data_IF_603637470649
#
_entry.id   IF_603637470649
#
_cell.length_a   1.000
_cell.length_b   1.000
_cell.length_c   1.000
_cell.angle_alpha   90.00
_cell.angle_beta   90.00
_cell.angle_gamma   90.00
#
_symmetry.space_group_name_H-M   'P 1'
#
loop_
_entity.id
_entity.type
_entity.pdbx_description
1 polymer ?
#
# COMPACT_ATOMS: atom_id res chain seq x y z
N UNK A 1 13.33 -0.16 75.36
CA UNK A 1 12.48 -0.58 74.68
C UNK A 1 11.63 0.60 73.93
N UNK A 2 12.04 0.57 72.28
CA UNK A 2 11.22 1.10 71.57
C UNK A 2 11.25 0.09 70.16
N UNK A 3 10.04 -0.54 69.73
CA UNK A 3 9.91 -0.90 68.44
C UNK A 3 9.57 0.10 67.53
N UNK A 4 9.75 -0.48 66.11
CA UNK A 4 8.85 -0.01 65.11
C UNK A 4 9.27 1.05 64.18
N UNK A 5 9.10 1.01 62.67
CA UNK A 5 8.42 0.40 62.06
C UNK A 5 9.10 0.21 60.73
N UNK A 6 9.38 -0.32 59.65
CA UNK A 6 9.86 -0.94 58.59
C UNK A 6 8.82 -0.94 57.87
N UNK A 7 8.26 0.34 56.87
CA UNK A 7 7.69 0.41 56.25
C UNK A 7 7.81 -0.19 54.97
N UNK A 8 7.25 -1.33 54.52
CA UNK A 8 7.63 -2.40 53.26
C UNK A 8 6.65 -1.50 52.33
N UNK A 9 7.57 -1.08 50.74
CA UNK A 9 7.09 -0.02 49.83
C UNK A 9 6.71 -1.14 48.59
N UNK A 10 5.35 -1.35 48.20
CA UNK A 10 5.02 -2.44 47.64
C UNK A 10 5.19 -1.71 46.21
N UNK A 11 6.00 -2.22 45.07
CA UNK A 11 6.11 -1.48 43.92
C UNK A 11 4.69 -2.13 43.07
N UNK A 12 3.58 -1.39 42.67
CA UNK A 12 2.80 -1.42 41.74
C UNK A 12 3.29 -1.74 40.56
N UNK A 13 3.80 -2.76 39.94
CA UNK A 13 4.15 -2.98 38.52
C UNK A 13 2.99 -2.85 37.41
N UNK A 14 2.33 -1.33 36.65
CA UNK A 14 0.95 -1.72 36.05
C UNK A 14 1.91 -2.68 34.68
N UNK A 15 1.23 -3.40 34.26
CA UNK A 15 1.07 -4.56 33.11
C UNK A 15 0.43 -3.99 31.90
N UNK A 16 0.88 -2.94 31.19
CA UNK A 16 0.42 -2.32 30.00
C UNK A 16 0.24 -3.42 29.15
N UNK A 17 -0.73 -4.26 29.05
CA UNK A 17 -1.11 -5.06 28.19
C UNK A 17 -1.54 -4.21 26.39
N UNK A 18 -0.06 -4.16 25.38
CA UNK A 18 -0.43 -3.36 24.44
C UNK A 18 -1.25 -4.86 23.52
N UNK A 19 -2.56 -3.94 22.94
CA UNK A 19 -3.71 -4.64 22.20
C UNK A 19 -2.95 -4.82 20.90
N UNK A 20 -3.59 -5.68 19.64
CA UNK A 20 -3.16 -5.59 18.56
C UNK A 20 -2.84 -4.55 17.63
N UNK A 21 -2.28 -4.26 17.11
CA UNK A 21 -2.08 -2.87 15.86
C UNK A 21 -2.77 -3.51 14.91
N UNK A 22 -4.26 -2.94 14.78
CA UNK A 22 -4.46 -2.95 13.07
C UNK A 22 -3.88 -2.48 11.92
N UNK A 23 -3.01 -3.06 11.06
CA UNK A 23 -2.35 -1.92 10.06
C UNK A 23 -3.04 -2.05 8.93
N UNK A 24 -3.08 -1.13 8.46
CA UNK A 24 -3.96 -1.20 6.44
C UNK A 24 -2.85 -2.02 5.90
N UNK A 25 -3.23 -2.94 4.66
CA UNK A 25 -2.65 -3.45 4.14
C UNK A 25 -1.90 -2.87 3.50
N UNK A 26 -0.60 -3.41 2.99
CA UNK A 26 0.11 -2.33 2.17
C UNK A 26 0.17 -2.46 0.77
N UNK A 27 -0.96 -2.87 -0.01
CA UNK A 27 -1.42 -2.65 -1.45
C UNK A 27 -3.05 -2.68 -1.48
N UNK A 28 -3.61 -1.83 -1.24
CA UNK A 28 -5.24 -1.66 -1.92
C UNK A 28 -5.60 -2.88 -2.93
N UNK A 29 -6.18 -3.65 -2.47
CA UNK A 29 -6.61 -4.87 -3.52
C UNK A 29 -8.25 -4.98 -3.05
N UNK A 30 -8.74 -5.31 -4.34
CA UNK A 30 -9.87 -5.71 -4.56
C UNK A 30 -10.05 -7.03 -5.12
N UNK A 31 -10.54 -7.63 -4.00
CA UNK A 31 -10.61 -9.61 -4.37
C UNK A 31 -9.56 -10.40 -4.38
N UNK A 32 -8.00 -9.31 -3.63
CA UNK A 32 -6.97 -9.74 -4.11
C UNK A 32 -5.86 -9.39 -5.17
N UNK A 33 -6.29 -8.64 -6.26
CA UNK A 33 -5.96 -8.19 -6.99
C UNK A 33 -5.75 -6.39 -7.00
N UNK A 34 -4.08 -6.29 -7.04
CA UNK A 34 -3.15 -5.12 -7.20
C UNK A 34 -4.12 -4.30 -8.15
N UNK A 35 -3.96 -2.92 -7.55
CA UNK A 35 -4.57 -1.92 -8.64
C UNK A 35 -5.50 -2.35 -9.51
N UNK A 36 -6.95 -2.81 -9.28
CA UNK A 36 -7.79 -2.89 -9.88
C UNK A 36 -7.70 -4.12 -10.99
N UNK A 37 -6.20 -5.20 -10.83
CA UNK A 37 -5.75 -5.48 -11.88
C UNK A 37 -5.34 -4.93 -13.35
N UNK A 38 -4.75 -3.56 -13.33
CA UNK A 38 -4.39 -3.04 -14.27
C UNK A 38 -2.31 -3.21 -13.94
N UNK A 39 -2.04 -3.07 -15.35
CA UNK A 39 -0.59 -3.67 -15.13
C UNK A 39 -0.11 -1.66 -15.05
N UNK A 40 1.22 -1.94 -13.75
CA UNK A 40 1.72 -0.82 -13.36
C UNK A 40 3.02 -0.28 -13.97
N UNK A 41 3.61 -1.68 -14.93
CA UNK A 41 4.52 -1.50 -15.64
C UNK A 41 4.40 -0.16 -17.06
N UNK A 42 2.63 -0.34 -17.49
CA UNK A 42 2.27 -0.20 -18.61
C UNK A 42 2.40 1.50 -18.52
N UNK A 43 1.90 2.06 -17.22
CA UNK A 43 1.96 3.45 -16.83
C UNK A 43 3.24 4.64 -17.31
N UNK A 44 4.13 3.13 -17.13
CA UNK A 44 5.72 3.83 -17.40
C UNK A 44 6.12 3.66 -18.92
N UNK A 45 5.58 2.74 -19.71
CA UNK A 45 6.49 2.44 -20.78
C UNK A 45 5.17 2.26 -21.87
N UNK A 46 3.75 2.77 -21.58
CA UNK A 46 3.04 2.86 -22.29
C UNK A 46 2.00 4.12 -22.15
N UNK A 47 2.81 4.81 -21.53
CA UNK A 47 1.97 6.22 -20.68
C UNK A 47 -0.20 5.95 -20.52
N UNK A 48 -0.27 4.80 -20.13
CA UNK A 48 -1.43 3.88 -20.30
C UNK A 48 -2.52 3.41 -19.08
N UNK A 49 -3.25 3.49 -18.62
CA UNK A 49 -3.29 2.14 -17.96
C UNK A 49 -4.46 1.57 -18.88
N UNK A 50 -3.49 0.44 -18.92
CA UNK A 50 -3.45 -1.28 -19.57
C UNK A 50 -4.26 -2.12 -18.59
N UNK A 51 -5.25 -2.73 -18.73
CA UNK A 51 -5.66 -3.55 -18.04
C UNK A 51 -4.57 -4.77 -18.24
N UNK A 52 -4.41 -5.57 -17.60
CA UNK A 52 -3.68 -7.36 -16.97
C UNK A 52 -4.56 -8.12 -17.66
N UNK A 53 -3.73 -9.19 -17.67
CA UNK A 53 -4.50 -10.57 -17.93
C UNK A 53 -4.31 -11.77 -17.05
N UNK A 54 -4.96 -12.60 -16.42
CA UNK A 54 -4.33 -13.41 -15.65
C UNK A 54 -3.34 -14.54 -15.57
N UNK A 55 -3.09 -14.58 -16.83
CA UNK A 55 -1.84 -15.35 -17.74
C UNK A 55 -0.78 -14.69 -17.65
N UNK A 56 -0.51 -13.40 -17.22
CA UNK A 56 0.54 -12.71 -16.74
C UNK A 56 0.09 -12.57 -15.53
N UNK A 57 0.59 -12.81 -14.49
CA UNK A 57 0.27 -12.62 -13.00
C UNK A 57 1.53 -12.84 -11.70
N UNK A 58 1.96 -11.94 -10.94
CA UNK A 58 2.92 -12.33 -10.30
C UNK A 58 2.47 -11.51 -8.76
N UNK A 59 2.56 -12.48 -7.56
CA UNK A 59 1.89 -12.41 -6.65
C UNK A 59 3.47 -11.39 -5.51
N UNK A 60 3.16 -10.15 -5.64
CA UNK A 60 3.80 -9.13 -4.72
C UNK A 60 3.68 -8.54 -3.29
N UNK A 61 3.91 -8.52 -2.34
CA UNK A 61 3.47 -7.67 -0.95
C UNK A 61 1.95 -8.46 -0.56
N UNK A 62 1.65 -9.50 -0.69
CA UNK A 62 0.16 -10.01 -0.51
C UNK A 62 -0.69 -10.15 -1.60
N UNK A 63 -0.41 -9.31 -3.19
CA UNK A 63 -1.35 -8.40 -3.92
C UNK A 63 -1.38 -9.88 -5.19
N UNK A 64 -1.83 -9.90 -6.15
CA UNK A 64 -2.14 -10.86 -7.17
C UNK A 64 -1.76 -8.84 -8.13
N UNK A 65 -0.82 -9.00 -8.87
CA UNK A 65 -0.61 -7.77 -9.98
C UNK A 65 -0.67 -8.93 -11.52
N UNK A 66 -1.13 -7.88 -11.92
CA UNK A 66 -1.38 -8.20 -13.65
C UNK A 66 -0.94 -7.45 -14.91
N UNK A 67 -0.59 -8.31 -16.04
CA UNK A 67 0.28 -7.23 -16.52
C UNK A 67 -0.60 -7.80 -18.00
N UNK A 68 -0.41 -6.48 -18.81
CA UNK A 68 -0.69 -6.83 -20.32
C UNK A 68 0.35 -7.61 -20.91
N UNK A 69 1.43 -7.98 -20.99
CA UNK A 69 2.46 -9.07 -21.24
C UNK A 69 2.80 -9.32 -20.48
N UNK A 70 4.07 -10.63 -21.19
CA UNK A 70 4.93 -11.21 -20.55
C UNK A 70 6.30 -10.49 -19.96
N UNK A 71 6.10 -9.60 -20.87
CA UNK A 71 7.43 -8.94 -20.81
C UNK A 71 7.41 -7.36 -19.70
N UNK A 72 6.21 -7.15 -19.58
CA UNK A 72 5.79 -6.35 -18.70
C UNK A 72 5.71 -6.81 -17.01
N UNK A 73 5.43 -8.62 -17.15
CA UNK A 73 5.45 -8.94 -16.27
C UNK A 73 7.32 -9.52 -15.34
N UNK A 74 7.72 -9.37 -16.34
CA UNK A 74 9.87 -9.70 -16.18
C UNK A 74 9.98 -8.47 -15.48
N UNK A 75 9.56 -7.00 -16.46
CA UNK A 75 10.14 -6.04 -16.06
C UNK A 75 9.79 -5.57 -14.47
N UNK A 76 8.39 -6.00 -14.12
CA UNK A 76 7.97 -5.65 -12.52
C UNK A 76 8.67 -6.85 -11.69
N UNK A 77 9.24 -8.11 -12.02
CA UNK A 77 9.74 -9.34 -11.39
C UNK A 77 10.77 -8.54 -11.09
N UNK A 78 11.98 -7.79 -11.68
CA UNK A 78 13.30 -7.73 -11.88
C UNK A 78 13.09 -6.47 -10.92
N UNK A 79 12.22 -5.28 -10.95
CA UNK A 79 11.90 -4.22 -10.19
C UNK A 79 10.66 -4.05 -9.86
N UNK A 80 10.05 -4.75 -8.87
CA UNK A 80 8.48 -4.02 -7.99
C UNK A 80 8.80 -2.81 -7.86
N UNK A 81 9.77 -2.35 -6.83
CA UNK A 81 9.38 -0.86 -6.11
C UNK A 81 9.14 0.05 -7.56
N UNK A 82 10.20 -0.13 -8.39
CA UNK A 82 10.13 0.89 -9.67
C UNK A 82 8.35 0.96 -9.84
N UNK A 83 8.10 0.28 -9.90
CA UNK A 83 6.38 0.17 -11.29
C UNK A 83 5.30 0.31 -10.09
N UNK A 84 5.48 -0.53 -8.61
CA UNK A 84 4.14 -0.09 -7.67
C UNK A 84 4.39 1.00 -7.21
N UNK A 85 2.78 1.40 -7.13
CA UNK A 85 2.57 2.60 -6.79
C UNK A 85 3.12 2.74 -5.44
N UNK A 86 3.76 4.21 -5.18
CA UNK A 86 4.10 4.83 -4.24
C UNK A 86 3.51 4.66 -2.87
N UNK A 87 1.98 4.12 -2.55
CA UNK A 87 1.20 4.38 -1.92
C UNK A 87 0.52 2.82 -2.00
N UNK A 88 0.64 1.74 -2.66
CA UNK A 88 0.14 0.57 -2.76
C UNK A 88 -0.80 0.56 -3.48
N UNK A 89 -1.30 1.31 -4.49
CA UNK A 89 -2.88 1.67 -4.72
C UNK A 89 -3.64 2.04 -4.09
N UNK A 90 -3.66 2.77 -3.14
CA UNK A 90 -4.32 3.84 -2.35
C UNK A 90 -4.35 4.99 -3.41
N UNK A 91 -5.32 5.86 -2.78
CA UNK A 91 -5.61 7.50 -3.65
C UNK A 91 -4.66 7.68 -2.62
N UNK A 92 -3.42 8.52 -3.55
CA UNK A 92 -2.21 9.28 -3.01
C UNK A 92 -2.65 10.44 -2.11
N UNK A 93 -3.84 11.53 -2.96
CA UNK A 93 -4.95 12.42 -2.40
C UNK A 93 -5.31 11.92 -0.61
N UNK A 94 -5.88 10.73 -0.21
CA UNK A 94 -6.44 10.46 0.63
C UNK A 94 -5.00 10.10 1.61
N UNK A 95 -4.04 9.42 1.22
CA UNK A 95 -3.02 8.58 2.25
C UNK A 95 -2.33 10.36 2.50
N UNK A 96 -2.23 11.15 2.11
CA UNK A 96 -1.72 12.77 2.61
C UNK A 96 -2.51 13.07 3.48
N UNK A 97 -3.78 12.72 3.55
CA UNK A 97 -5.31 13.92 4.52
C UNK A 97 -5.27 12.87 5.80
N UNK A 98 -4.76 11.23 5.48
CA UNK A 98 -4.32 10.52 7.10
C UNK A 98 -6.07 9.82 6.84
N UNK A 99 -6.35 9.57 5.52
CA UNK A 99 -7.37 8.23 5.57
C UNK A 99 -6.89 7.38 3.82
N UNK A 100 -7.86 6.38 4.09
CA UNK A 100 -7.48 5.24 2.77
C UNK A 100 -8.31 5.52 1.49
N UNK A 101 -8.75 5.50 0.57
CA UNK A 101 -9.32 5.86 -0.83
C UNK A 101 -9.17 4.61 -1.92
N UNK A 102 -10.32 3.86 -2.29
CA UNK A 102 -9.94 2.86 -3.67
C UNK A 102 -9.29 4.11 -4.43
N UNK A 103 -9.18 3.75 -5.76
CA UNK A 103 -8.32 4.52 -7.24
C UNK A 103 -9.29 4.09 -8.35
N UNK A 104 -9.46 5.33 -9.22
CA UNK A 104 -9.94 4.99 -10.50
C UNK A 104 -8.33 5.03 -11.39
N UNK A 105 -8.12 4.03 -12.09
CA UNK A 105 -6.77 3.68 -12.37
C UNK A 105 -6.51 5.09 -13.94
N UNK A 106 -7.53 5.46 -14.36
CA UNK A 106 -7.26 6.62 -15.28
C UNK A 106 -6.53 7.96 -14.45
N UNK A 107 -7.12 7.47 -13.42
CA UNK A 107 -6.17 9.19 -12.44
C UNK A 107 -4.92 8.76 -11.93
N UNK A 108 -4.21 8.87 -12.45
CA UNK A 108 -2.59 8.47 -12.42
C UNK A 108 -1.32 10.06 -12.50
N UNK A 109 -0.34 9.87 -12.06
CA UNK A 109 0.84 10.61 -11.98
C UNK A 109 2.06 9.80 -11.92
N UNK A 110 3.14 9.97 -13.26
CA UNK A 110 4.64 9.86 -12.54
C UNK A 110 4.94 11.16 -11.93
N UNK A 111 5.61 10.99 -10.49
CA UNK A 111 6.28 11.81 -10.54
C UNK A 111 7.67 11.49 -9.28
N UNK A 112 8.95 11.98 -10.19
CA UNK A 112 9.53 11.45 -10.01
C UNK A 112 10.41 10.23 -9.58
N UNK A 113 9.99 9.87 -10.89
CA UNK A 113 10.25 8.32 -11.36
C UNK A 113 8.91 7.33 -10.89
N UNK A 114 8.09 7.83 -9.92
CA UNK A 114 6.98 7.23 -8.84
C UNK A 114 5.55 7.41 -9.64
N UNK A 115 5.04 6.42 -9.90
CA UNK A 115 3.42 5.95 -9.75
C UNK A 115 2.91 6.73 -8.53
N UNK A 116 1.79 7.39 -8.77
CA UNK A 116 0.28 8.00 -7.60
C UNK A 116 -0.38 7.56 -8.51
N UNK A 117 -1.46 6.89 -7.98
CA UNK A 117 -3.14 6.73 -8.26
C UNK A 117 -3.46 7.72 -7.36
N UNK A 118 -4.70 8.19 -8.01
CA UNK A 118 -5.98 8.83 -7.26
C UNK A 118 -7.25 8.60 -7.31
N UNK A 119 -8.68 8.73 -6.66
CA UNK A 119 -9.54 8.37 -6.48
C UNK A 119 -10.44 8.26 -7.95
N UNK A 120 -10.03 9.66 -8.62
CA UNK A 120 -10.94 10.27 -9.90
C UNK A 120 -9.82 11.32 -10.32
N UNK A 121 -10.14 11.33 -11.79
CA UNK A 121 -9.26 12.26 -12.12
C UNK A 121 -9.46 13.78 -11.82
N UNK A 122 -10.52 14.25 -11.29
CA UNK A 122 -11.06 15.58 -10.64
C UNK A 122 -10.33 15.55 -8.74
N UNK A 123 -9.83 14.30 -8.48
CA UNK A 123 -9.18 14.13 -7.44
C UNK A 123 -7.68 14.52 -7.16
N UNK A 124 -7.07 13.84 -8.42
CA UNK A 124 -5.81 13.83 -8.65
C UNK A 124 -5.40 15.43 -9.34
N UNK A 125 -6.09 16.32 -9.72
CA UNK A 125 -6.01 17.62 -9.56
C UNK A 125 -5.95 18.55 -9.30
N UNK A 126 -6.12 18.08 -7.85
CA UNK A 126 -6.20 18.78 -6.48
C UNK A 126 -4.47 18.90 -6.01
#
# INVERSE_FOLDING_TARGET
MRIAISVATFLFIAFVSAGPALAVDPVFNTGGKAIRGYDPVAYFTEEKAVKGKSEHSFTFQGAIWQFSSAANQELFAANPEKYAPQYGGYCAWAVVNNYTASIDPDAWSICDGKLYLNYSKLVRAR
#
